data_IF_158666870134
#
_entry.id   IF_158666870134
#
_cell.length_a   1.000
_cell.length_b   1.000
_cell.length_c   1.000
_cell.angle_alpha   90.00
_cell.angle_beta   90.00
_cell.angle_gamma   90.00
#
_symmetry.space_group_name_H-M   'P 1'
#
loop_
_entity.id
_entity.type
_entity.pdbx_description
1 polymer ?
#
# COMPACT_ATOMS: atom_id res chain seq x y z
N UNK A 1 2.91 9.24 -9.41
CA UNK A 1 1.93 10.00 -8.50
C UNK A 1 0.66 9.84 -7.49
N UNK A 2 0.59 10.15 -6.93
CA UNK A 2 -0.27 9.68 -5.80
C UNK A 2 -1.14 8.44 -6.33
N UNK A 3 -1.62 8.63 -7.38
CA UNK A 3 -3.33 7.65 -7.11
C UNK A 3 -4.23 8.41 -7.62
N UNK A 4 -4.67 9.41 -7.27
CA UNK A 4 -5.73 10.67 -7.15
C UNK A 4 -6.12 10.70 -8.67
N UNK A 5 -7.62 10.98 -8.76
CA UNK A 5 -7.77 11.61 -9.97
C UNK A 5 -7.24 12.70 -10.22
N UNK A 6 -7.25 13.15 -12.25
CA UNK A 6 -7.01 14.15 -12.81
C UNK A 6 -7.84 15.72 -12.04
N UNK A 7 -8.91 15.48 -11.67
CA UNK A 7 -9.65 16.05 -11.21
C UNK A 7 -9.36 16.57 -9.79
N UNK A 8 -9.24 15.83 -9.04
CA UNK A 8 -8.06 16.45 -7.75
C UNK A 8 -7.52 16.65 -7.48
N UNK A 9 -6.16 16.16 -8.41
CA UNK A 9 -5.30 17.07 -9.00
C UNK A 9 -4.71 17.84 -9.71
N UNK A 10 -6.12 18.64 -10.33
CA UNK A 10 -6.38 20.10 -10.94
C UNK A 10 -7.00 20.94 -9.47
N UNK A 11 -7.47 20.23 -8.76
CA UNK A 11 -8.42 21.18 -7.74
C UNK A 11 -7.18 21.57 -6.48
N UNK A 12 -6.60 20.43 -6.22
CA UNK A 12 -5.22 20.55 -5.24
C UNK A 12 -3.82 21.58 -5.76
N UNK A 13 -4.04 21.67 -6.86
CA UNK A 13 -3.09 22.61 -7.38
C UNK A 13 -3.83 24.17 -7.40
N UNK A 14 -5.04 24.01 -7.96
CA UNK A 14 -6.05 25.75 -7.64
C UNK A 14 -5.86 25.92 -6.31
N UNK A 15 -5.68 25.19 -5.20
CA UNK A 15 -5.90 25.20 -3.78
C UNK A 15 -5.12 25.95 -3.73
N UNK A 16 -3.68 25.06 -3.89
CA UNK A 16 -2.30 25.73 -3.65
C UNK A 16 -1.70 26.69 -4.31
N UNK A 17 -2.41 27.49 -4.86
CA UNK A 17 -2.30 28.64 -6.06
C UNK A 17 -1.13 27.99 -6.78
N UNK A 18 -0.97 27.21 -7.32
CA UNK A 18 -0.12 26.61 -8.33
C UNK A 18 1.51 25.95 -7.71
N UNK A 19 1.46 25.62 -6.23
CA UNK A 19 2.45 25.58 -5.42
C UNK A 19 2.75 24.22 -5.32
N UNK A 20 3.30 23.18 -6.01
CA UNK A 20 3.60 21.76 -6.23
C UNK A 20 3.83 21.06 -4.87
N UNK A 21 4.69 21.71 -3.87
CA UNK A 21 5.17 21.05 -2.43
C UNK A 21 3.16 21.41 -1.90
N UNK A 22 2.57 22.10 -1.54
CA UNK A 22 1.36 22.44 -1.42
C UNK A 22 0.27 21.41 -1.99
N UNK A 23 0.55 21.22 -3.32
CA UNK A 23 -0.46 20.61 -4.02
C UNK A 23 -0.27 18.58 -3.58
N UNK A 24 1.15 18.63 -3.45
CA UNK A 24 1.70 17.31 -3.04
C UNK A 24 0.95 16.89 -1.72
N UNK A 25 0.93 17.57 -0.53
CA UNK A 25 0.36 17.74 0.79
C UNK A 25 -1.20 17.70 0.99
N UNK A 26 -1.90 18.31 -0.04
CA UNK A 26 -2.97 18.64 -0.01
C UNK A 26 -3.62 16.98 -0.91
N UNK A 27 -3.00 16.68 -1.81
CA UNK A 27 -3.14 15.16 -2.48
C UNK A 27 -3.47 14.18 -1.23
N UNK A 28 -2.13 14.30 -0.44
CA UNK A 28 -1.55 13.39 0.56
C UNK A 28 -3.10 13.71 1.72
N UNK A 29 -3.77 14.52 1.98
CA UNK A 29 -4.66 14.33 2.55
C UNK A 29 -5.59 14.27 2.52
N UNK A 30 -6.25 13.94 1.01
CA UNK A 30 -7.26 13.55 0.64
C UNK A 30 -7.08 12.04 0.45
N UNK A 31 -6.08 11.67 0.07
CA UNK A 31 -5.56 10.14 -0.08
C UNK A 31 -6.25 9.48 1.70
N UNK A 32 -5.74 9.86 2.75
CA UNK A 32 -5.91 9.83 4.11
C UNK A 32 -6.98 9.57 4.64
N UNK A 33 -7.89 10.64 3.72
CA UNK A 33 -9.28 10.44 3.61
C UNK A 33 -10.18 9.68 3.24
N UNK A 34 -9.59 9.53 2.19
CA UNK A 34 -10.70 8.25 1.26
C UNK A 34 -10.29 6.39 1.92
N UNK A 35 -8.60 6.11 2.29
CA UNK A 35 -9.03 5.30 3.58
C UNK A 35 -9.45 4.85 4.68
N UNK A 36 -9.69 6.34 5.11
CA UNK A 36 -10.55 6.16 6.42
C UNK A 36 -12.29 6.09 6.04
N UNK A 37 -12.54 6.70 5.06
CA UNK A 37 -14.03 6.36 4.54
C UNK A 37 -14.56 4.97 4.39
N UNK A 38 -13.03 4.34 3.51
CA UNK A 38 -12.97 2.78 3.15
C UNK A 38 -12.91 1.36 4.28
N UNK A 39 -12.26 2.23 5.16
CA UNK A 39 -12.19 1.54 6.74
C UNK A 39 -13.17 0.28 6.99
N UNK A 40 -14.33 0.46 6.67
CA UNK A 40 -15.28 -0.33 7.03
C UNK A 40 -15.69 -1.65 6.77
N UNK A 41 -15.26 -1.43 5.15
CA UNK A 41 -15.69 -2.21 3.78
C UNK A 41 -14.99 -3.54 4.11
N UNK A 42 -16.49 -4.38 4.08
CA UNK A 42 -16.27 -5.54 3.86
C UNK A 42 -14.73 -6.47 2.90
N UNK A 43 -13.83 -7.03 3.37
CA UNK A 43 -12.54 -7.59 2.31
C UNK A 43 -13.22 -9.24 2.02
N UNK A 44 -13.53 -9.25 0.73
CA UNK A 44 -13.58 -10.96 0.39
C UNK A 44 -12.99 -11.37 -0.68
N UNK A 45 -11.73 -10.75 -0.98
CA UNK A 45 -10.95 -10.90 -2.50
C UNK A 45 -9.37 -10.69 -1.63
N UNK A 46 -8.47 -11.00 -2.09
CA UNK A 46 -7.04 -10.61 -2.03
C UNK A 46 -6.17 -11.55 -2.84
N UNK A 47 -5.05 -11.21 -2.84
CA UNK A 47 -3.75 -11.70 -3.41
C UNK A 47 -2.46 -12.58 -2.73
N UNK A 48 -1.94 -13.34 -2.69
CA UNK A 48 -0.83 -13.13 -1.87
C UNK A 48 0.34 -13.52 -2.52
N UNK A 49 1.68 -12.39 -2.28
CA UNK A 49 2.51 -11.99 -2.36
C UNK A 49 3.43 -12.72 -2.15
N UNK A 50 4.73 -13.18 -2.83
CA UNK A 50 5.83 -14.66 -1.99
C UNK A 50 7.21 -13.10 -3.24
N UNK A 51 7.97 -13.58 -2.28
CA UNK A 51 9.67 -13.03 -2.08
C UNK A 51 10.70 -14.16 -1.66
N UNK A 52 11.30 -14.75 -2.04
CA UNK A 52 12.50 -15.79 -1.56
C UNK A 52 14.26 -14.82 -1.69
N UNK A 53 15.14 -14.94 -1.48
CA UNK A 53 15.95 -14.31 -1.69
C UNK A 53 17.43 -14.95 -1.12
N UNK A 54 17.76 -15.86 -1.85
CA UNK A 54 18.99 -16.40 -2.24
C UNK A 54 18.73 -17.71 -1.39
N UNK A 55 17.59 -17.77 -1.69
CA UNK A 55 16.91 -19.54 -1.24
C UNK A 55 16.75 -19.79 0.33
N UNK A 56 17.25 -18.86 1.20
CA UNK A 56 17.11 -18.78 2.51
C UNK A 56 16.77 -17.76 3.36
N UNK A 57 15.83 -16.89 2.70
CA UNK A 57 14.80 -15.84 3.62
C UNK A 57 13.94 -15.86 2.52
N UNK A 58 12.36 -16.12 2.97
CA UNK A 58 11.49 -15.69 2.33
C UNK A 58 10.21 -15.03 3.13
N UNK A 59 9.30 -14.24 2.19
CA UNK A 59 8.19 -14.72 3.20
C UNK A 59 6.43 -13.98 2.02
N UNK A 60 5.91 -14.17 2.42
CA UNK A 60 4.48 -14.35 1.94
C UNK A 60 3.39 -13.19 2.42
N UNK A 61 2.47 -12.50 1.79
CA UNK A 61 1.97 -11.70 2.33
C UNK A 61 0.64 -11.87 1.54
N UNK A 62 -0.53 -12.16 2.44
CA UNK A 62 -1.80 -12.33 1.71
C UNK A 62 -2.50 -10.54 1.84
N UNK A 63 -2.71 -9.71 0.31
CA UNK A 63 -3.01 -8.17 -0.02
C UNK A 63 -4.30 -8.29 0.51
N UNK A 64 -5.60 -8.43 0.78
CA UNK A 64 -6.20 -8.25 1.38
C UNK A 64 -7.39 -7.15 0.27
N UNK A 65 -8.72 -7.15 -0.46
CA UNK A 65 -9.33 -5.88 -0.97
C UNK A 65 -11.10 -6.51 -0.92
N UNK A 66 -11.61 -5.92 -1.76
CA UNK A 66 -13.37 -5.94 -1.71
C UNK A 66 -13.65 -6.83 -2.75
N UNK A 67 -12.69 -6.81 -3.88
CA UNK A 67 -13.48 -7.65 -4.86
C UNK A 67 -12.11 -8.34 -5.62
N UNK A 68 -12.80 -9.47 -6.43
CA UNK A 68 -12.14 -10.45 -7.26
C UNK A 68 -11.20 -9.46 -8.77
N UNK A 69 -11.94 -8.45 -8.77
CA UNK A 69 -11.47 -7.73 -10.08
C UNK A 69 -10.48 -6.69 -9.37
N UNK A 70 -10.26 -6.06 -8.14
CA UNK A 70 -9.17 -5.25 -8.21
C UNK A 70 -7.79 -6.52 -7.79
N UNK A 71 -7.75 -7.90 -7.16
CA UNK A 71 -7.29 -9.04 -6.47
C UNK A 71 -6.54 -9.46 -8.06
N UNK A 72 -7.32 -9.74 -9.28
CA UNK A 72 -6.60 -9.92 -10.56
C UNK A 72 -6.21 -9.13 -11.33
N UNK A 73 -5.99 -7.77 -10.53
CA UNK A 73 -5.20 -6.35 -11.43
C UNK A 73 -3.59 -6.63 -11.35
N UNK A 74 -2.94 -6.92 -12.36
CA UNK A 74 -1.60 -6.86 -12.59
C UNK A 74 -1.12 -6.14 -10.96
N UNK A 75 -1.40 -4.89 -11.40
CA UNK A 75 -0.50 -3.75 -9.96
C UNK A 75 -1.18 -4.46 -8.78
N UNK A 76 -1.88 -4.84 -8.48
CA UNK A 76 -2.32 -5.41 -7.22
C UNK A 76 -1.32 -6.26 -7.09
N UNK A 77 -1.29 -7.69 -7.72
CA UNK A 77 -0.29 -8.52 -7.41
C UNK A 77 1.07 -8.26 -7.48
N UNK A 78 1.76 -7.33 -8.50
CA UNK A 78 2.77 -6.28 -8.19
C UNK A 78 3.17 -6.18 -6.35
N UNK A 79 1.90 -4.75 -6.31
CA UNK A 79 2.01 -4.64 -4.29
C UNK A 79 1.88 -5.40 -3.22
N UNK A 80 1.12 -6.97 -3.61
CA UNK A 80 1.73 -7.39 -2.66
C UNK A 80 3.20 -8.68 -2.64
N UNK A 81 3.52 -8.43 -3.86
CA UNK A 81 5.21 -9.26 -4.29
C UNK A 81 5.88 -8.31 -3.63
N UNK A 82 6.01 -6.84 -3.56
CA UNK A 82 6.88 -5.64 -2.94
C UNK A 82 6.40 -6.06 -1.52
N UNK A 83 5.40 -5.83 -0.91
CA UNK A 83 5.29 -6.30 0.52
C UNK A 83 5.79 -7.46 1.10
N UNK A 84 5.82 -8.47 0.27
CA UNK A 84 5.92 -9.75 0.64
C UNK A 84 7.60 -9.65 0.41
N UNK A 85 8.81 -8.56 -0.05
CA UNK A 85 9.88 -8.39 0.16
C UNK A 85 10.49 -7.63 1.14
N UNK A 86 9.47 -6.45 1.45
CA UNK A 86 9.66 -5.81 2.31
C UNK A 86 9.68 -6.27 3.72
N UNK A 87 9.21 -7.41 3.93
CA UNK A 87 8.91 -8.18 5.00
C UNK A 87 9.72 -9.10 5.19
N UNK A 88 10.61 -9.31 4.23
CA UNK A 88 11.71 -10.71 4.06
C UNK A 88 12.63 -9.68 4.82
N UNK A 89 12.96 -8.48 3.78
CA UNK A 89 14.08 -7.66 4.39
C UNK A 89 13.87 -6.76 5.51
N UNK A 90 12.81 -6.64 6.27
CA UNK A 90 12.72 -5.75 7.36
C UNK A 90 12.68 -6.76 8.79
N UNK A 91 11.52 -7.94 8.60
CA UNK A 91 11.42 -8.35 9.68
C UNK A 91 10.42 -7.92 10.85
N UNK A 92 9.09 -7.92 9.93
CA UNK A 92 8.30 -6.83 11.04
C UNK A 92 7.91 -8.24 11.83
N UNK A 93 7.71 -7.96 13.16
CA UNK A 93 6.94 -8.64 14.12
C UNK A 93 5.29 -8.87 14.34
N UNK A 94 4.65 -7.82 13.49
CA UNK A 94 3.47 -7.64 13.57
C UNK A 94 2.80 -6.99 13.03
N UNK A 95 1.44 -6.87 12.42
CA UNK A 95 1.31 -5.69 11.22
C UNK A 95 1.21 -4.21 11.27
N UNK A 96 0.66 -4.05 13.31
CA UNK A 96 1.09 -2.77 13.36
C UNK A 96 2.68 -2.25 13.04
N UNK A 97 3.47 -3.07 13.26
CA UNK A 97 5.04 -2.74 13.31
C UNK A 97 5.41 -2.74 11.97
N UNK A 98 4.70 -3.50 10.96
CA UNK A 98 4.79 -3.43 9.59
C UNK A 98 4.62 -2.17 8.86
N UNK A 99 3.06 -1.88 9.54
CA UNK A 99 2.73 -0.43 8.74
C UNK A 99 3.68 0.76 9.21
N UNK A 100 4.06 1.13 10.39
CA UNK A 100 4.61 2.01 11.13
C UNK A 100 6.15 2.07 10.52
N UNK A 101 7.02 0.76 9.96
CA UNK A 101 8.12 0.72 8.89
C UNK A 101 8.24 1.71 7.59
N UNK A 102 9.65 2.33 7.06
CA UNK A 102 9.82 2.88 6.19
C UNK A 102 9.51 1.71 5.10
N UNK A 103 9.03 2.33 4.23
CA UNK A 103 8.70 1.02 2.92
C UNK A 103 10.10 1.34 2.38
N UNK A 104 10.62 -0.49 2.38
CA UNK A 104 12.42 -0.86 1.71
C UNK A 104 12.48 0.00 0.69
N UNK A 105 11.88 0.25 -0.57
CA UNK A 105 11.84 0.49 -2.40
C UNK A 105 12.07 2.18 -1.84
N UNK A 106 11.48 2.78 -0.96
CA UNK A 106 10.79 4.53 -1.01
C UNK A 106 10.66 4.83 0.86
N UNK A 107 11.89 4.90 1.42
CA UNK A 107 12.02 5.58 2.80
C UNK A 107 11.47 6.76 2.66
N UNK A 108 11.14 7.02 1.91
CA UNK A 108 9.91 8.69 2.24
C UNK A 108 9.04 8.46 2.65
N UNK A 109 8.72 7.25 2.35
CA UNK A 109 7.10 6.70 2.90
C UNK A 109 6.69 5.26 3.54
N UNK A 110 5.87 5.33 4.93
CA UNK A 110 5.63 4.54 5.19
C UNK A 110 4.99 3.39 4.91
N UNK A 111 5.28 2.02 5.15
CA UNK A 111 3.87 0.99 4.74
C UNK A 111 2.73 1.60 4.88
N UNK A 112 2.25 1.98 5.64
CA UNK A 112 1.05 2.72 5.80
C UNK A 112 0.51 3.64 4.98
N UNK A 113 1.57 4.54 4.78
CA UNK A 113 1.11 5.02 3.32
C UNK A 113 0.76 5.03 1.68
N UNK A 114 1.33 3.57 1.42
CA UNK A 114 1.51 2.88 0.48
C UNK A 114 0.22 2.10 0.52
N UNK A 115 0.11 1.66 1.72
CA UNK A 115 -1.25 0.96 1.24
C UNK A 115 -2.66 2.02 1.25
N UNK A 116 -2.33 3.43 1.94
CA UNK A 116 -3.17 4.61 1.51
C UNK A 116 -3.74 4.66 -0.06
N UNK A 117 -2.13 5.01 -0.56
CA UNK A 117 -2.25 5.38 -1.70
C UNK A 117 -2.99 4.75 -2.62
N UNK A 118 -2.83 3.23 -2.21
CA UNK A 118 -3.22 2.09 -3.21
C UNK A 118 -4.66 1.74 -3.53
N UNK A 119 -4.77 2.14 -1.42
CA UNK A 119 -6.85 2.26 -1.37
C UNK A 119 -7.16 3.10 -2.42
N UNK A 120 -6.47 4.54 -2.74
CA UNK A 120 -7.05 5.75 -3.36
C UNK A 120 -6.66 5.39 -5.24
N UNK A 121 -5.84 4.31 -5.45
CA UNK A 121 -6.06 3.89 -6.51
C UNK A 121 -6.59 2.50 -6.96
N UNK A 122 -6.77 2.03 -6.44
CA UNK A 122 -7.66 0.81 -6.50
C UNK A 122 -8.90 1.40 -6.22
N UNK A 123 -9.34 2.20 -5.42
CA UNK A 123 -11.02 2.44 -5.35
C UNK A 123 -11.58 1.54 -4.16
N UNK A 124 -10.65 0.98 -3.52
CA UNK A 124 -11.34 -0.52 -2.80
C UNK A 124 -10.50 0.14 -1.11
N UNK A 125 -10.84 -0.56 0.27
CA UNK A 125 -10.08 -0.40 1.55
C UNK A 125 -9.21 -2.19 1.02
N UNK A 126 -7.85 -2.05 1.45
CA UNK A 126 -6.74 -2.67 1.22
C UNK A 126 -6.59 -2.96 2.51
N UNK A 127 -6.29 -4.18 3.13
CA UNK A 127 -5.23 -4.95 4.03
C UNK A 127 -4.21 -5.65 4.09
N UNK A 128 -3.26 -5.80 4.46
CA UNK A 128 -2.23 -7.35 4.83
C UNK A 128 -2.73 -7.42 6.17
N UNK A 129 -3.56 -9.00 5.73
CA UNK A 129 -4.55 -9.44 6.66
C UNK A 129 -3.73 -10.49 7.49
N UNK A 130 -2.47 -10.83 6.40
CA UNK A 130 -1.96 -12.04 7.23
C UNK A 130 -0.15 -11.87 6.23
N UNK A 131 0.99 -12.43 7.08
CA UNK A 131 2.11 -12.40 6.45
C UNK A 131 2.54 -13.65 7.55
N UNK A 132 3.83 -13.97 6.59
CA UNK A 132 4.97 -15.07 7.07
C UNK A 132 6.18 -15.27 6.53
N UNK A 133 6.80 -14.68 7.78
CA UNK A 133 8.38 -14.86 7.54
C UNK A 133 9.61 -15.73 7.44
N UNK A 134 10.26 -16.74 6.62
CA UNK A 134 11.23 -17.64 7.34
C UNK A 134 12.31 -17.59 6.80
N UNK A 135 13.05 -17.65 7.45
CA UNK A 135 14.92 -17.03 7.52
C UNK A 135 15.38 -19.03 8.03
N UNK A 136 16.01 -19.44 7.21
CA UNK A 136 17.15 -20.49 7.71
C UNK A 136 18.38 -20.31 8.44
N UNK A 137 18.52 -18.89 8.82
CA UNK A 137 19.30 -18.57 9.53
C UNK A 137 19.30 -18.53 10.82
#
# INVERSE_FOLDING_TARGET
>A
MTGVSVMQCKKALEEASGDLAKAKTILKKHSSASARKKAGRTLKAGAIGSYTHDGNIGAMALLSCETDFVAKNPEFGALARELAMHIAAMDPENTEELLEQPFIKDSGKMVRNLLEEATQKFGEHLEITQFVRLSSR
#
